data_IF_999621969938
#
_entry.id   IF_999621969938
#
_cell.length_a   1.000
_cell.length_b   1.000
_cell.length_c   1.000
_cell.angle_alpha   90.00
_cell.angle_beta   90.00
_cell.angle_gamma   90.00
#
_symmetry.space_group_name_H-M   'P 1'
#
loop_
_entity.id
_entity.type
_entity.pdbx_description
1 polymer ?
#
# COMPACT_ATOMS: atom_id res chain seq x y z
N UNK A 1 35.37 -30.77 -80.88
CA UNK A 1 36.71 -30.71 -80.22
C UNK A 1 37.28 -29.85 -79.00
N UNK A 2 37.86 -31.06 -77.96
CA UNK A 2 38.87 -30.48 -77.58
C UNK A 2 38.26 -30.23 -76.08
N UNK A 3 38.60 -30.68 -75.25
CA UNK A 3 39.66 -31.30 -74.51
C UNK A 3 39.65 -30.65 -72.87
N UNK A 4 38.86 -31.57 -71.68
CA UNK A 4 39.43 -32.07 -70.94
C UNK A 4 40.85 -31.16 -70.47
N UNK A 5 40.73 -30.70 -68.74
CA UNK A 5 41.70 -30.96 -67.69
C UNK A 5 40.91 -30.99 -66.67
N UNK A 6 41.17 -31.81 -65.93
CA UNK A 6 41.08 -32.43 -64.25
C UNK A 6 42.17 -31.51 -63.57
N UNK A 7 41.71 -30.88 -62.87
CA UNK A 7 42.75 -30.86 -61.54
C UNK A 7 41.62 -31.39 -60.53
N UNK A 8 42.24 -32.13 -59.89
CA UNK A 8 42.13 -32.42 -58.36
C UNK A 8 42.46 -31.52 -57.81
N UNK A 9 42.12 -30.78 -56.87
CA UNK A 9 42.86 -29.76 -55.76
C UNK A 9 41.97 -30.40 -54.47
N UNK A 10 42.32 -31.71 -53.62
CA UNK A 10 42.05 -31.75 -52.01
C UNK A 10 42.59 -30.85 -51.54
N UNK A 11 41.58 -30.57 -50.26
CA UNK A 11 41.46 -30.83 -48.89
C UNK A 11 41.50 -29.02 -48.20
N UNK A 12 40.98 -29.39 -47.29
CA UNK A 12 40.82 -28.79 -46.42
C UNK A 12 39.93 -28.63 -45.40
N UNK A 13 38.74 -29.55 -45.01
CA UNK A 13 38.02 -28.94 -44.01
C UNK A 13 38.52 -28.59 -42.88
N UNK A 14 38.26 -27.57 -42.58
CA UNK A 14 38.81 -26.92 -41.30
C UNK A 14 37.43 -26.33 -40.75
N UNK A 15 37.21 -27.70 -39.78
CA UNK A 15 36.32 -27.37 -38.69
C UNK A 15 36.51 -26.07 -37.63
N UNK A 16 36.44 -24.98 -38.10
CA UNK A 16 35.91 -23.62 -37.05
C UNK A 16 35.03 -23.73 -36.31
N UNK A 17 35.22 -25.15 -34.83
CA UNK A 17 34.70 -24.11 -33.53
C UNK A 17 34.67 -23.04 -33.60
N UNK A 18 33.23 -22.32 -33.48
CA UNK A 18 33.15 -21.49 -33.01
C UNK A 18 32.70 -21.73 -30.83
N UNK A 19 33.71 -21.84 -30.60
CA UNK A 19 33.82 -21.52 -29.28
C UNK A 19 32.08 -20.17 -28.90
N UNK A 20 31.15 -20.11 -28.41
CA UNK A 20 31.01 -19.16 -27.98
C UNK A 20 31.37 -18.89 -26.37
N UNK A 21 32.17 -18.38 -26.48
CA UNK A 21 32.53 -17.32 -24.99
C UNK A 21 31.10 -17.10 -24.52
N UNK A 22 30.53 -18.36 -23.74
CA UNK A 22 29.64 -17.08 -23.18
C UNK A 22 30.58 -16.34 -21.66
N UNK A 23 30.37 -14.96 -21.95
CA UNK A 23 30.81 -13.92 -21.80
C UNK A 23 29.55 -13.44 -20.03
N UNK A 24 30.82 -14.64 -19.20
CA UNK A 24 29.94 -14.37 -17.50
C UNK A 24 30.24 -12.85 -17.13
N UNK A 25 29.27 -12.11 -17.54
CA UNK A 25 29.08 -10.67 -16.85
C UNK A 25 29.75 -10.64 -15.21
N UNK A 26 30.57 -10.10 -14.28
CA UNK A 26 30.51 -10.11 -13.86
C UNK A 26 29.34 -9.65 -12.56
N UNK A 27 28.92 -10.06 -11.39
CA UNK A 27 28.02 -9.96 -10.63
C UNK A 27 28.25 -8.45 -10.36
N UNK A 28 26.74 -7.25 -10.45
CA UNK A 28 26.86 -5.88 -10.13
C UNK A 28 27.67 -5.48 -8.84
N UNK A 29 28.58 -4.59 -8.72
CA UNK A 29 28.97 -4.05 -7.37
C UNK A 29 28.11 -4.17 -6.42
N UNK A 30 27.80 -4.74 -5.29
CA UNK A 30 26.98 -4.69 -4.36
C UNK A 30 26.38 -3.14 -4.40
N UNK A 31 25.33 -2.80 -4.10
CA UNK A 31 24.95 -1.43 -3.69
C UNK A 31 25.34 -0.71 -2.50
N UNK A 32 25.37 0.46 -2.53
CA UNK A 32 26.06 0.95 -1.30
C UNK A 32 24.96 0.57 -0.31
N UNK A 33 25.03 -0.20 0.81
CA UNK A 33 24.01 -0.58 1.71
C UNK A 33 23.70 1.04 2.58
N UNK A 34 22.31 0.96 2.36
CA UNK A 34 21.59 2.21 3.25
C UNK A 34 21.33 1.81 4.40
N UNK A 35 21.91 2.53 5.23
CA UNK A 35 21.97 2.49 7.14
C UNK A 35 20.32 2.08 7.04
N UNK A 36 20.38 0.54 7.51
CA UNK A 36 18.73 0.43 7.72
C UNK A 36 18.12 1.35 8.77
N UNK A 37 17.20 1.49 8.69
CA UNK A 37 16.52 2.64 9.70
C UNK A 37 16.63 2.47 11.18
N UNK A 38 16.98 3.10 11.81
CA UNK A 38 17.01 2.88 13.76
C UNK A 38 16.11 2.47 14.16
N UNK A 39 16.76 1.07 14.80
CA UNK A 39 15.31 0.54 15.50
C UNK A 39 14.45 1.20 16.21
N UNK A 40 13.36 1.41 16.59
CA UNK A 40 12.81 1.85 17.27
C UNK A 40 12.82 1.81 18.34
N UNK A 41 13.16 3.02 19.03
CA UNK A 41 13.46 3.42 20.60
C UNK A 41 12.47 2.87 21.30
N UNK A 42 13.05 2.37 22.31
CA UNK A 42 12.15 1.48 23.70
C UNK A 42 10.92 2.73 23.77
N UNK A 43 8.89 2.32 24.13
CA UNK A 43 8.45 3.18 24.06
C UNK A 43 8.53 3.68 25.71
N UNK A 44 8.74 4.90 25.48
CA UNK A 44 8.89 6.11 26.32
C UNK A 44 7.55 5.62 27.56
N UNK A 45 7.68 5.55 29.01
CA UNK A 45 6.36 5.32 29.81
C UNK A 45 5.80 5.96 30.00
N UNK A 46 6.24 7.93 29.80
CA UNK A 46 5.51 8.80 29.98
C UNK A 46 4.94 9.39 28.40
N UNK A 47 5.51 8.89 27.54
CA UNK A 47 4.87 9.24 26.11
C UNK A 47 3.21 9.15 26.41
N UNK A 48 2.78 9.93 24.88
CA UNK A 48 0.98 10.33 24.92
C UNK A 48 0.79 8.70 24.79
N UNK A 49 -0.03 8.67 24.50
CA UNK A 49 -0.94 6.99 24.91
C UNK A 49 -2.08 7.06 24.43
N UNK A 50 -2.52 6.51 22.92
CA UNK A 50 -3.99 6.76 22.34
C UNK A 50 -5.09 5.59 23.46
N UNK A 51 -6.29 6.12 23.30
CA UNK A 51 -7.53 5.61 24.00
C UNK A 51 -8.42 5.87 22.71
N UNK A 52 -8.50 4.58 21.88
CA UNK A 52 -9.55 4.74 20.97
C UNK A 52 -10.80 3.90 22.08
N UNK A 53 -11.69 5.06 21.66
CA UNK A 53 -13.52 4.10 21.64
C UNK A 53 -13.63 2.96 20.95
N UNK A 54 -13.43 3.20 19.97
CA UNK A 54 -13.29 2.49 18.79
C UNK A 54 -12.37 2.00 17.74
N UNK A 55 -11.83 0.58 17.97
CA UNK A 55 -10.27 1.06 16.64
C UNK A 55 -10.65 -0.20 15.25
N UNK A 56 -11.80 -0.68 15.69
CA UNK A 56 -12.77 -0.76 13.88
C UNK A 56 -14.08 -0.71 13.46
N UNK A 57 -13.92 0.08 12.90
CA UNK A 57 -15.68 0.67 11.91
C UNK A 57 -16.38 -0.06 11.22
N UNK A 58 -17.72 -0.81 11.37
CA UNK A 58 -18.15 -1.54 10.30
C UNK A 58 -19.02 -0.28 9.29
N UNK A 59 -18.95 -0.06 8.46
CA UNK A 59 -19.91 0.32 7.59
C UNK A 59 -21.08 -0.36 7.26
N UNK A 60 -21.73 -1.15 7.62
CA UNK A 60 -22.35 -2.34 7.28
C UNK A 60 -22.38 -2.46 5.83
N UNK A 61 -23.86 -2.12 4.87
CA UNK A 61 -24.08 -2.08 3.84
C UNK A 61 -23.99 -0.73 3.00
N UNK A 62 -23.59 -0.24 2.56
CA UNK A 62 -23.49 0.96 1.75
C UNK A 62 -23.22 0.54 0.25
N UNK A 63 -24.15 1.81 -0.66
CA UNK A 63 -24.39 1.57 -1.89
C UNK A 63 -22.84 1.85 -2.25
N UNK A 64 -22.82 1.56 -3.92
CA UNK A 64 -21.52 1.94 -4.76
C UNK A 64 -22.09 3.98 -5.08
N UNK A 65 -20.93 4.37 -4.90
CA UNK A 65 -21.07 5.91 -5.76
C UNK A 65 -20.42 6.87 -4.42
N UNK A 66 -21.39 7.33 -3.69
CA UNK A 66 -21.13 8.04 -2.33
C UNK A 66 -20.00 7.64 -1.79
N UNK A 67 -19.09 8.58 -0.76
CA UNK A 67 -18.25 7.87 -0.06
C UNK A 67 -18.66 7.21 1.48
N UNK A 68 -18.20 6.60 1.70
CA UNK A 68 -18.38 6.27 3.30
C UNK A 68 -17.53 6.36 4.06
N UNK A 69 -17.80 7.93 5.32
CA UNK A 69 -17.15 8.32 6.01
C UNK A 69 -17.32 7.49 7.72
N UNK A 70 -16.33 7.93 8.42
CA UNK A 70 -16.12 7.56 9.60
C UNK A 70 -15.62 8.27 10.30
N UNK A 71 -15.50 8.32 11.95
CA UNK A 71 -14.73 8.86 12.78
C UNK A 71 -14.13 8.31 14.03
N UNK A 72 -12.97 7.57 14.35
CA UNK A 72 -12.44 7.55 15.00
C UNK A 72 -11.91 8.09 16.06
N UNK A 73 -12.71 8.38 17.06
CA UNK A 73 -12.57 9.18 18.48
C UNK A 73 -11.78 8.38 19.32
N UNK A 74 -10.73 9.37 19.99
CA UNK A 74 -9.70 9.01 20.72
C UNK A 74 -9.32 10.05 21.71
N UNK A 75 -8.63 9.41 23.24
CA UNK A 75 -8.46 10.65 24.27
C UNK A 75 -6.89 10.05 23.67
N UNK A 76 -6.30 11.17 24.58
CA UNK A 76 -4.66 10.94 25.18
C UNK A 76 -5.25 10.76 26.71
N UNK A 77 -4.32 9.35 27.01
CA UNK A 77 -4.56 8.89 28.16
C UNK A 77 -3.28 8.56 28.63
N UNK A 78 -2.22 9.56 27.98
CA UNK A 78 -0.66 9.28 28.04
C UNK A 78 -0.04 10.99 29.49
N UNK A 79 0.95 10.81 29.56
CA UNK A 79 1.71 11.75 29.87
C UNK A 79 2.10 13.22 29.28
N UNK A 80 2.01 12.92 28.24
CA UNK A 80 2.84 13.94 26.99
C UNK A 80 1.68 14.17 26.19
N UNK A 81 1.89 15.25 25.41
CA UNK A 81 1.12 15.31 24.25
C UNK A 81 1.34 14.20 22.82
N UNK A 82 0.44 13.97 21.84
CA UNK A 82 0.54 13.09 21.14
C UNK A 82 0.14 14.15 19.71
N UNK A 83 1.76 14.16 18.92
CA UNK A 83 2.04 14.40 17.56
C UNK A 83 1.32 13.47 16.50
N UNK A 84 0.25 13.31 15.94
CA UNK A 84 0.51 12.31 14.77
C UNK A 84 1.59 13.16 13.80
N UNK A 85 2.26 12.36 13.04
CA UNK A 85 3.37 12.82 11.91
C UNK A 85 2.50 12.13 10.86
N UNK A 86 1.51 11.13 10.70
CA UNK A 86 1.25 11.00 9.55
C UNK A 86 0.15 10.08 9.42
N UNK A 87 -1.06 9.75 8.71
CA UNK A 87 -1.73 8.69 8.42
C UNK A 87 -1.88 8.31 7.26
N UNK A 88 -2.13 7.30 7.17
CA UNK A 88 -2.44 7.13 5.34
C UNK A 88 -2.98 5.46 5.39
N UNK A 89 -3.95 5.23 4.62
CA UNK A 89 -5.08 4.19 3.95
C UNK A 89 -3.94 3.02 3.53
N UNK A 90 -4.55 1.43 3.71
CA UNK A 90 -3.72 0.77 2.94
C UNK A 90 -4.43 0.48 1.29
N UNK A 91 -5.02 1.31 0.90
CA UNK A 91 -5.36 1.61 -0.36
C UNK A 91 -5.48 3.00 -0.73
N UNK A 92 -5.19 3.25 -2.35
CA UNK A 92 -5.66 5.26 -2.53
C UNK A 92 -7.08 5.18 -2.06
N UNK A 93 -8.09 4.26 -2.27
CA UNK A 93 -9.35 4.65 -1.98
C UNK A 93 -9.93 5.06 -0.53
N UNK A 94 -9.34 4.54 0.67
CA UNK A 94 -8.99 5.34 2.08
C UNK A 94 -8.10 6.47 2.61
N UNK A 95 -8.82 7.33 2.74
CA UNK A 95 -7.90 8.71 2.80
C UNK A 95 -8.37 9.34 4.33
N UNK A 96 -7.34 8.85 5.49
CA UNK A 96 -7.82 10.12 6.64
C UNK A 96 -7.37 11.19 6.60
N UNK A 97 -8.12 11.78 7.42
CA UNK A 97 -7.98 13.31 7.82
C UNK A 97 -7.65 13.24 9.38
N UNK A 98 -6.74 13.71 10.08
CA UNK A 98 -6.49 14.06 10.85
C UNK A 98 -5.76 15.23 11.96
N UNK A 99 -5.84 15.41 12.79
CA UNK A 99 -5.63 16.71 13.80
C UNK A 99 -4.17 16.94 13.91
N UNK A 100 -3.47 18.38 13.03
CA UNK A 100 -1.94 18.33 12.98
C UNK A 100 -1.46 19.00 14.73
N UNK A 101 -2.04 19.34 15.17
CA UNK A 101 -1.98 19.96 16.55
C UNK A 101 -1.70 18.97 17.76
N UNK A 102 -0.69 19.48 18.39
CA UNK A 102 -0.68 18.28 19.82
C UNK A 102 -1.90 18.09 20.31
N UNK A 103 -2.20 16.76 20.51
CA UNK A 103 -3.32 16.29 21.53
C UNK A 103 -2.89 16.33 22.72
N UNK A 104 -3.17 16.92 23.71
CA UNK A 104 -2.64 16.82 24.85
C UNK A 104 -3.18 16.40 25.93
N UNK A 105 -2.73 15.76 26.99
CA UNK A 105 -3.00 15.02 27.98
C UNK A 105 -4.63 15.16 28.16
N UNK A 106 -5.24 13.58 28.76
CA UNK A 106 -6.67 13.65 28.85
C UNK A 106 -7.62 14.55 27.56
N UNK A 107 -6.54 15.27 26.39
CA UNK A 107 -7.85 15.73 25.72
C UNK A 107 -8.19 14.60 24.65
N UNK A 108 -9.37 14.69 24.06
CA UNK A 108 -9.59 13.96 22.87
C UNK A 108 -9.93 14.81 21.63
N UNK A 109 -9.74 13.93 20.62
CA UNK A 109 -9.80 14.29 19.29
C UNK A 109 -10.30 13.04 18.12
N UNK A 110 -10.24 13.38 17.24
CA UNK A 110 -10.85 11.95 16.04
C UNK A 110 -9.63 12.16 14.68
N UNK A 111 -9.73 10.96 14.16
CA UNK A 111 -9.39 10.71 12.96
C UNK A 111 -10.69 10.72 12.19
N UNK A 112 -10.72 11.36 10.92
CA UNK A 112 -11.92 11.26 10.41
C UNK A 112 -11.27 10.45 8.73
N UNK A 113 -12.13 9.21 8.63
CA UNK A 113 -11.42 8.11 7.56
C UNK A 113 -12.69 8.37 6.18
N UNK A 114 -12.55 9.08 5.18
CA UNK A 114 -13.45 8.90 3.46
C UNK A 114 -12.79 7.03 2.82
N UNK A 115 -14.13 6.53 2.42
CA UNK A 115 -13.58 5.45 1.31
C UNK A 115 -14.48 5.72 0.14
N UNK A 116 -13.65 5.58 -0.54
CA UNK A 116 -14.33 5.77 -2.00
C UNK A 116 -15.05 4.50 -2.19
N UNK A 117 -15.96 4.69 -2.71
CA UNK A 117 -16.95 3.46 -3.04
C UNK A 117 -16.97 3.30 -4.24
N UNK A 118 -17.13 4.30 -5.36
CA UNK A 118 -17.33 4.19 -6.93
C UNK A 118 -15.84 3.01 -7.40
N UNK A 119 -16.96 1.73 -8.23
CA UNK A 119 -16.23 1.11 -9.12
C UNK A 119 -15.70 -0.01 -7.77
N UNK A 120 -16.39 0.41 -6.65
CA UNK A 120 -15.54 -1.15 -5.53
C UNK A 120 -17.00 -1.52 -4.93
N UNK A 121 -17.24 -2.71 -5.91
CA UNK A 121 -18.59 -3.41 -5.17
C UNK A 121 -17.72 -4.43 -4.82
N UNK A 122 -18.22 -4.66 -3.70
CA UNK A 122 -18.25 -6.40 -2.28
C UNK A 122 -17.33 -5.72 -1.19
N UNK A 123 -16.75 -7.00 -0.44
CA UNK A 123 -15.96 -6.30 0.75
C UNK A 123 -15.23 -5.17 0.89
N UNK A 124 -15.99 -4.28 1.98
CA UNK A 124 -14.70 -3.21 2.34
C UNK A 124 -13.46 -4.26 3.71
N UNK A 125 -12.25 -3.89 3.50
CA UNK A 125 -11.84 -4.32 4.62
C UNK A 125 -10.60 -4.11 4.32
N UNK A 126 -9.88 -2.45 5.08
CA UNK A 126 -8.75 -1.89 5.21
C UNK A 126 -8.44 -1.29 6.52
N UNK A 127 -7.20 -1.11 6.07
CA UNK A 127 -6.73 -0.61 7.52
C UNK A 127 -5.98 0.74 7.00
N UNK A 128 -6.05 1.78 8.22
CA UNK A 128 -5.37 3.19 8.01
C UNK A 128 -4.38 3.01 9.22
N UNK A 129 -3.23 3.23 8.56
CA UNK A 129 -2.00 3.24 9.82
C UNK A 129 -1.34 4.86 10.17
N UNK A 130 -1.21 4.77 11.27
CA UNK A 130 -1.01 6.50 12.11
C UNK A 130 0.60 6.11 12.61
N UNK A 131 1.62 7.04 12.19
CA UNK A 131 2.35 6.66 12.70
C UNK A 131 2.70 8.18 13.72
N UNK A 132 2.85 8.11 14.75
CA UNK A 132 3.11 9.59 15.96
C UNK A 132 3.66 9.05 16.78
N UNK A 133 3.95 10.38 18.04
CA UNK A 133 5.31 9.89 18.95
C UNK A 133 4.48 8.97 20.39
N UNK A 134 3.67 8.45 20.05
CA UNK A 134 2.84 7.76 20.88
C UNK A 134 3.46 6.76 21.05
N UNK A 135 3.00 6.01 22.40
CA UNK A 135 3.91 4.34 22.93
C UNK A 135 3.19 3.31 21.88
N UNK A 136 2.19 3.60 21.28
CA UNK A 136 1.30 2.50 20.51
C UNK A 136 1.92 3.27 18.80
N UNK A 137 2.70 3.92 18.73
CA UNK A 137 3.46 3.81 17.50
C UNK A 137 4.00 3.05 16.57
N UNK A 138 3.43 2.46 15.37
CA UNK A 138 2.47 2.91 14.57
C UNK A 138 1.22 2.07 15.11
N UNK A 139 0.24 2.84 14.76
CA UNK A 139 -0.99 2.36 15.39
C UNK A 139 -2.16 2.17 14.22
N UNK A 140 -2.82 1.09 13.98
CA UNK A 140 -3.56 0.62 13.18
C UNK A 140 -4.83 0.75 13.29
N UNK A 141 -6.21 1.48 12.62
CA UNK A 141 -7.31 1.38 12.87
C UNK A 141 -8.17 0.53 11.74
N UNK A 142 -9.05 -0.05 11.45
CA UNK A 142 -9.73 -1.24 10.88
C UNK A 142 -10.91 -0.43 10.42
N UNK A 143 -11.41 -0.89 8.68
CA UNK A 143 -12.87 -0.50 8.14
C UNK A 143 -12.99 -1.56 7.57
N UNK A 144 -14.47 -2.08 7.89
CA UNK A 144 -15.01 -3.46 7.43
C UNK A 144 -16.68 -2.60 6.43
N UNK A 145 -17.21 -3.87 5.93
CA UNK A 145 -18.30 -3.45 5.13
C UNK A 145 -18.53 -3.82 4.17
N UNK A 146 -19.61 -3.90 3.11
CA UNK A 146 -19.93 -4.28 2.00
C UNK A 146 -20.49 -2.77 1.46
N UNK A 147 -19.97 -2.97 -0.16
CA UNK A 147 -20.55 -2.38 -1.16
C UNK A 147 -21.02 -2.70 -2.16
N UNK A 148 -22.58 -2.98 -2.48
CA UNK A 148 -23.35 -3.31 -2.71
C UNK A 148 -23.93 -2.56 -4.33
N UNK A 149 -23.64 -3.04 -5.82
CA UNK A 149 -23.83 -2.04 -6.82
C UNK A 149 -24.61 -0.77 -6.74
N UNK A 150 -25.02 0.18 -7.21
CA UNK A 150 -25.36 1.01 -7.69
C UNK A 150 -27.22 -0.04 -8.21
N UNK A 151 -28.13 0.02 -7.58
CA UNK A 151 -29.36 0.26 -7.77
C UNK A 151 -29.79 0.50 -9.45
N UNK A 152 -29.57 0.48 -10.39
CA UNK A 152 -30.07 0.80 -11.53
C UNK A 152 -31.75 1.06 -11.79
N UNK A 153 -32.19 2.22 -11.87
CA UNK A 153 -33.13 2.31 -11.76
C UNK A 153 -33.90 1.04 -12.68
N UNK A 154 -35.19 0.65 -12.93
CA UNK A 154 -35.90 -0.77 -13.81
C UNK A 154 -35.95 0.89 -14.90
N UNK A 155 -35.24 0.54 -15.98
CA UNK A 155 -35.52 1.04 -17.77
C UNK A 155 -37.24 1.24 -17.84
N UNK A 156 -37.89 2.56 -17.86
CA UNK A 156 -38.91 2.61 -18.14
C UNK A 156 -39.15 1.67 -19.24
N UNK A 157 -40.24 0.96 -18.99
CA UNK A 157 -41.06 0.01 -19.52
C UNK A 157 -41.67 0.57 -21.26
N UNK A 158 -41.38 0.39 -22.47
CA UNK A 158 -41.94 1.49 -23.27
C UNK A 158 -43.26 1.15 -23.03
N UNK A 159 -44.29 2.01 -22.64
CA UNK A 159 -45.83 2.16 -23.46
C UNK A 159 -45.87 1.28 -24.89
N UNK A 160 -46.43 0.19 -24.96
CA UNK A 160 -47.30 -0.55 -25.90
C UNK A 160 -48.56 0.08 -26.21
#
# INVERSE_FOLDING_TARGET
>A
MKKVFVTLFCLAITTAALHAQEQKTPPPPPAPAHPAPPAPAPPDPNAGKFKFEEETHDFGTVPEGPQAECDFEFKNVGKEPIVIKEAHGSCGCTVPTWPHEPILPKHKAKIHVTYNTQGRVGQINKDVTITSNAQQSPMRLHITGTVKPKETAPAPTPAK
#
